data_IF_689428538518
#
_entry.id   IF_689428538518
#
_cell.length_a   1.000
_cell.length_b   1.000
_cell.length_c   1.000
_cell.angle_alpha   90.00
_cell.angle_beta   90.00
_cell.angle_gamma   90.00
#
_symmetry.space_group_name_H-M   'P 1'
#
loop_
_entity.id
_entity.type
_entity.pdbx_description
1 polymer ?
#
# COMPACT_ATOMS: atom_id res chain seq x y z
N UNK A 1 -6.63 -11.50 -0.14
CA UNK A 1 -6.93 -10.54 -1.83
C UNK A 1 -7.49 -9.03 -1.25
N UNK A 2 -7.80 -9.28 0.02
CA UNK A 2 -8.44 -7.64 0.06
C UNK A 2 -6.89 -6.91 0.62
N UNK A 3 -5.96 -7.77 0.60
CA UNK A 3 -4.46 -6.55 1.00
C UNK A 3 -4.00 -6.50 -0.69
N UNK A 4 -4.66 -7.02 -1.51
CA UNK A 4 -4.14 -6.51 -2.81
C UNK A 4 -4.94 -5.27 -3.56
N UNK A 5 -6.15 -4.86 -2.96
CA UNK A 5 -7.05 -3.64 -3.05
C UNK A 5 -6.32 -2.81 -2.26
N UNK A 6 -5.42 -2.75 -2.03
CA UNK A 6 -4.70 -1.55 -1.27
C UNK A 6 -3.51 -1.34 -2.42
N UNK A 7 -2.93 -2.05 -3.00
CA UNK A 7 -1.95 -1.87 -3.56
C UNK A 7 -1.72 -1.85 -5.47
N UNK A 8 -2.88 -2.53 -5.43
CA UNK A 8 -2.95 -2.31 -7.19
C UNK A 8 -4.08 -2.83 -8.00
N UNK A 9 -4.76 -2.38 -8.36
CA UNK A 9 -6.40 -2.27 -9.27
C UNK A 9 -6.10 -3.10 -10.89
N UNK A 10 -4.89 -2.69 -11.12
CA UNK A 10 -4.31 -3.65 -12.57
C UNK A 10 -4.73 -5.00 -12.32
N UNK A 11 -4.31 -5.74 -11.13
CA UNK A 11 -4.50 -6.90 -10.94
C UNK A 11 -5.47 -7.32 -10.37
N UNK A 12 -6.24 -6.29 -9.88
CA UNK A 12 -7.52 -6.95 -8.91
C UNK A 12 -9.18 -7.08 -9.85
N UNK A 13 -8.83 -6.41 -11.23
CA UNK A 13 -9.67 -6.04 -12.05
C UNK A 13 -9.50 -7.46 -13.31
N UNK A 14 -8.58 -8.11 -13.48
CA UNK A 14 -7.86 -8.83 -14.23
C UNK A 14 -7.75 -10.05 -13.43
N UNK A 15 -7.83 -10.29 -12.41
CA UNK A 15 -7.54 -11.65 -11.64
C UNK A 15 -8.78 -12.69 -12.47
N UNK A 16 -10.00 -12.13 -12.78
CA UNK A 16 -11.46 -12.63 -12.82
C UNK A 16 -11.60 -13.24 -14.51
N UNK A 17 -10.15 -12.62 -15.24
CA UNK A 17 -10.56 -12.17 -16.70
C UNK A 17 -9.67 -13.51 -17.16
N UNK A 18 -10.48 -14.49 -18.17
CA UNK A 18 -9.92 -14.96 -18.78
C UNK A 18 -8.58 -15.31 -19.14
N UNK A 19 -8.70 -13.73 -20.14
CA UNK A 19 -7.24 -13.63 -21.15
C UNK A 19 -6.14 -13.57 -19.80
N UNK A 20 -6.26 -13.18 -18.40
CA UNK A 20 -4.99 -13.20 -17.92
C UNK A 20 -4.80 -14.44 -16.90
N UNK A 21 -5.71 -15.34 -17.29
CA UNK A 21 -5.57 -16.90 -16.97
C UNK A 21 -4.06 -17.29 -17.40
N UNK A 22 -3.93 -16.53 -18.49
CA UNK A 22 -2.44 -17.25 -19.01
C UNK A 22 -1.11 -16.63 -18.48
N UNK A 23 -0.96 -15.51 -18.17
CA UNK A 23 0.15 -14.42 -17.57
C UNK A 23 0.06 -15.16 -15.68
N UNK A 24 -1.04 -15.70 -14.70
CA UNK A 24 -0.67 -15.99 -14.08
C UNK A 24 -0.02 -17.23 -13.81
N UNK A 25 1.60 -16.87 -13.29
CA UNK A 25 2.34 -17.59 -13.31
C UNK A 25 2.40 -19.08 -13.15
N UNK A 26 2.85 -19.53 -14.21
CA UNK A 26 3.06 -21.38 -13.36
C UNK A 26 3.16 -21.64 -12.60
N UNK A 27 3.56 -21.26 -11.78
CA UNK A 27 3.67 -21.51 -10.17
C UNK A 27 2.10 -21.90 -9.52
N UNK A 28 1.26 -21.40 -9.90
CA UNK A 28 0.14 -22.23 -9.36
C UNK A 28 -0.63 -23.29 -10.23
N UNK A 29 -0.01 -23.57 -11.35
CA UNK A 29 0.13 -25.12 -12.12
C UNK A 29 0.93 -25.83 -11.19
N UNK A 30 2.25 -25.63 -11.18
CA UNK A 30 3.60 -26.42 -10.39
C UNK A 30 2.95 -26.64 -9.19
N UNK A 31 2.21 -25.30 -7.91
CA UNK A 31 2.01 -25.72 -6.45
C UNK A 31 0.98 -26.84 -6.62
N UNK A 32 0.18 -26.70 -7.84
CA UNK A 32 -1.00 -27.58 -8.12
C UNK A 32 -0.28 -29.56 -7.86
N UNK A 33 0.68 -29.72 -8.82
CA UNK A 33 1.55 -30.77 -9.13
C UNK A 33 2.25 -30.92 -7.89
N UNK A 34 2.68 -29.71 -7.22
CA UNK A 34 3.79 -30.30 -6.09
C UNK A 34 2.53 -30.79 -4.56
N UNK A 35 1.65 -30.79 -4.85
CA UNK A 35 0.61 -30.93 -3.98
C UNK A 35 0.90 -29.59 -2.30
N UNK A 36 1.19 -28.84 -2.85
CA UNK A 36 1.11 -27.95 -1.73
C UNK A 36 -0.16 -27.34 -1.37
N UNK A 37 -0.12 -26.85 -0.25
CA UNK A 37 -1.71 -26.89 0.54
C UNK A 37 -2.53 -25.47 -0.40
N UNK A 38 -3.67 -25.02 -0.69
CA UNK A 38 -4.26 -24.21 -1.50
C UNK A 38 -4.74 -23.47 -0.45
N UNK A 39 -4.04 -22.13 0.07
CA UNK A 39 -4.46 -21.24 0.62
C UNK A 39 -5.46 -20.65 -0.05
N UNK A 40 -6.60 -20.62 0.97
CA UNK A 40 -7.74 -19.93 0.24
C UNK A 40 -7.86 -18.47 0.57
N UNK A 41 -7.04 -18.05 1.47
CA UNK A 41 -7.78 -17.24 2.36
C UNK A 41 -6.22 -16.33 2.88
N UNK A 42 -5.87 -14.79 2.61
CA UNK A 42 -4.51 -14.37 3.14
C UNK A 42 -4.51 -14.61 4.58
N UNK A 43 -5.80 -14.88 5.42
CA UNK A 43 -5.51 -15.17 6.77
C UNK A 43 -4.97 -16.64 6.62
N UNK A 44 -5.08 -17.87 5.97
CA UNK A 44 -4.64 -18.81 5.70
C UNK A 44 -3.34 -19.11 5.58
N UNK A 45 -2.88 -18.09 4.44
CA UNK A 45 -1.96 -17.49 4.00
C UNK A 45 -0.80 -17.27 5.27
N UNK A 46 -1.03 -16.32 5.75
CA UNK A 46 -0.13 -15.86 7.34
C UNK A 46 -0.07 -16.84 8.60
N UNK A 47 -1.54 -17.58 8.57
CA UNK A 47 -1.17 -18.74 9.57
C UNK A 47 -0.42 -19.97 9.20
N UNK A 48 -0.11 -20.18 8.33
CA UNK A 48 0.61 -21.31 7.54
C UNK A 48 2.26 -20.88 7.20
N UNK A 49 2.03 -19.37 6.72
CA UNK A 49 3.66 -18.94 7.18
C UNK A 49 4.15 -19.07 8.74
N UNK A 50 3.39 -18.33 9.61
CA UNK A 50 3.86 -18.77 10.74
C UNK A 50 4.30 -19.82 11.19
N UNK A 51 3.17 -20.85 10.82
CA UNK A 51 3.25 -22.28 11.51
C UNK A 51 4.46 -22.59 11.02
N UNK A 52 5.07 -22.33 9.95
CA UNK A 52 6.76 -23.15 9.29
C UNK A 52 7.64 -22.20 9.95
N UNK A 53 7.53 -20.91 11.06
CA UNK A 53 8.75 -19.80 11.89
C UNK A 53 9.59 -19.19 10.44
N UNK A 54 8.37 -18.46 9.86
CA UNK A 54 9.01 -18.24 9.24
C UNK A 54 7.85 -16.60 9.00
N UNK A 55 8.34 -15.45 8.39
CA UNK A 55 7.49 -14.34 9.00
C UNK A 55 7.21 -13.60 7.49
N UNK A 56 6.57 -12.61 7.36
CA UNK A 56 5.34 -12.11 5.94
C UNK A 56 5.38 -10.62 6.37
N UNK A 57 6.46 -10.14 4.78
CA UNK A 57 6.34 -8.70 4.72
C UNK A 57 5.89 -8.34 3.57
N UNK A 58 4.78 -7.54 3.93
CA UNK A 58 4.03 -6.92 2.51
C UNK A 58 4.21 -5.86 2.06
N UNK A 59 4.49 -5.75 0.15
CA UNK A 59 4.97 -4.14 -0.36
C UNK A 59 3.03 -2.74 -0.08
N UNK A 60 3.76 -1.91 0.45
CA UNK A 60 2.66 -0.64 0.77
C UNK A 60 3.28 0.13 0.16
N UNK A 61 2.09 0.77 -0.94
CA UNK A 61 2.88 1.95 -1.25
C UNK A 61 1.64 3.37 -0.58
N UNK A 62 2.06 4.24 -0.96
CA UNK A 62 1.98 6.30 -0.60
C UNK A 62 0.84 6.66 -1.26
N UNK A 63 0.36 5.38 -3.09
CA UNK A 63 -0.58 6.25 -3.98
C UNK A 63 -1.92 5.38 -4.04
N UNK A 64 -2.82 5.55 -4.50
CA UNK A 64 -3.65 5.25 -4.49
C UNK A 64 -4.56 5.30 -5.81
N UNK A 65 -5.45 4.53 -6.59
CA UNK A 65 -5.81 4.32 -7.66
C UNK A 65 -7.23 5.17 -7.53
N UNK A 66 -8.05 5.53 -8.64
CA UNK A 66 -9.17 6.34 -8.39
C UNK A 66 -10.43 5.14 -8.11
N UNK A 67 -10.63 4.05 -8.30
CA UNK A 67 -11.33 2.83 -8.44
C UNK A 67 -11.65 2.05 -6.82
N UNK A 68 -9.89 2.67 -6.04
CA UNK A 68 -9.84 2.03 -4.43
C UNK A 68 -10.90 2.84 -3.46
N UNK A 69 -11.39 2.42 -2.40
CA UNK A 69 -12.11 3.21 -1.55
C UNK A 69 -11.09 4.39 -0.96
N UNK A 70 -9.86 3.98 -0.66
CA UNK A 70 -8.73 5.16 -0.08
C UNK A 70 -9.14 6.36 -0.96
N UNK A 71 -8.82 6.46 -1.55
CA UNK A 71 -8.98 7.12 -2.92
C UNK A 71 -10.36 7.92 -2.84
N UNK A 72 -11.07 7.68 -2.91
CA UNK A 72 -12.15 8.06 -2.65
C UNK A 72 -12.59 9.20 -1.33
N UNK A 73 -11.98 7.89 -0.12
CA UNK A 73 -11.60 8.33 0.98
C UNK A 73 -10.76 9.98 1.26
N UNK A 74 -9.75 9.69 0.82
CA UNK A 74 -8.42 10.50 0.29
C UNK A 74 -9.62 11.97 -0.26
N UNK A 75 -9.59 12.13 -1.50
CA UNK A 75 -10.10 13.03 -2.28
C UNK A 75 -11.34 13.85 -1.58
N UNK A 76 -12.29 13.27 -0.55
CA UNK A 76 -13.26 13.83 -0.12
C UNK A 76 -12.45 14.91 1.00
N UNK A 77 -11.34 14.25 1.48
CA UNK A 77 -10.67 15.35 2.35
C UNK A 77 -9.70 15.86 1.76
N UNK A 78 -9.70 16.41 0.56
CA UNK A 78 -8.98 17.07 -0.27
C UNK A 78 -7.55 16.75 0.36
N UNK A 79 -7.17 15.41 0.33
CA UNK A 79 -6.01 15.01 0.66
C UNK A 79 -5.43 14.31 -0.36
N UNK A 80 -5.06 14.08 -1.23
CA UNK A 80 -4.48 13.42 -2.51
C UNK A 80 -3.52 15.06 -3.22
N UNK A 81 -2.51 14.20 -3.11
CA UNK A 81 -1.59 15.49 -4.05
C UNK A 81 -2.26 15.54 -5.43
N UNK A 82 -1.94 16.60 -6.08
CA UNK A 82 -2.12 16.81 -7.54
C UNK A 82 -1.79 16.24 -8.81
N UNK A 83 -0.87 15.30 -8.72
CA UNK A 83 -0.24 14.46 -9.43
C UNK A 83 -0.03 13.62 -9.60
N UNK A 84 -0.25 12.66 -10.79
CA UNK A 84 -0.49 11.34 -10.99
C UNK A 84 1.16 10.54 -10.94
N UNK A 85 1.16 9.52 -10.49
CA UNK A 85 2.57 8.67 -9.99
C UNK A 85 2.20 7.37 -11.03
N UNK A 86 3.48 6.47 -10.71
CA UNK A 86 3.23 5.39 -11.52
C UNK A 86 2.19 4.37 -11.29
N UNK A 87 1.44 3.53 -12.14
CA UNK A 87 1.91 3.39 -13.60
C UNK A 87 1.13 4.88 -14.31
N UNK A 88 2.09 5.39 -15.48
CA UNK A 88 1.55 6.65 -16.51
C UNK A 88 -0.10 6.09 -16.39
N UNK A 89 -0.79 7.34 -16.83
CA UNK A 89 -2.05 6.99 -17.55
C UNK A 89 -2.90 6.42 -16.58
N UNK A 90 -2.77 5.68 -14.97
CA UNK A 90 -3.86 4.90 -14.82
C UNK A 90 -4.75 6.04 -13.65
N UNK A 91 -4.48 7.13 -13.95
CA UNK A 91 -4.74 8.56 -12.13
C UNK A 91 -4.73 7.58 -10.69
N UNK A 92 -3.56 7.31 -10.62
CA UNK A 92 -2.88 6.87 -9.22
C UNK A 92 -2.48 8.54 -9.00
N UNK A 93 -3.04 8.20 -7.76
CA UNK A 93 -2.64 9.47 -7.04
C UNK A 93 -1.79 9.27 -5.42
N UNK A 94 -0.78 9.59 -5.24
CA UNK A 94 -0.25 9.61 -3.48
C UNK A 94 -1.13 11.14 -2.74
N UNK A 95 -1.38 9.96 -1.71
CA UNK A 95 -1.81 11.06 -0.49
C UNK A 95 -0.82 12.07 -0.06
N UNK A 96 -1.56 13.07 0.93
CA UNK A 96 -0.94 14.17 1.13
C UNK A 96 -0.33 13.64 2.46
N UNK A 97 1.08 13.13 2.39
CA UNK A 97 1.71 12.45 3.73
C UNK A 97 1.95 13.49 4.68
N UNK A 98 1.77 15.30 4.80
CA UNK A 98 2.18 15.93 5.50
C UNK A 98 0.69 16.72 6.43
N UNK A 99 -0.54 16.16 5.63
CA UNK A 99 -2.13 16.00 6.23
C UNK A 99 -2.11 14.54 7.27
N UNK A 100 -1.94 15.37 8.71
CA UNK A 100 -2.44 14.21 9.46
C UNK A 100 -3.61 13.68 9.60
N UNK A 101 -4.49 14.34 9.03
CA UNK A 101 -5.91 13.11 8.98
C UNK A 101 -5.78 12.34 7.77
N UNK A 102 -4.92 12.84 6.91
CA UNK A 102 -4.71 11.70 5.92
C UNK A 102 -3.98 10.29 6.25
N UNK A 103 -2.68 10.58 7.01
CA UNK A 103 -1.92 9.54 7.57
C UNK A 103 -2.84 8.44 8.57
N UNK A 104 -3.88 9.17 9.24
CA UNK A 104 -4.97 8.05 10.37
C UNK A 104 -5.35 7.45 9.28
N UNK A 105 -5.95 8.28 8.25
CA UNK A 105 -6.54 7.47 7.51
C UNK A 105 -5.82 6.90 6.62
N UNK A 106 -4.81 6.34 6.24
CA UNK A 106 -3.25 5.57 5.93
C UNK A 106 -3.63 4.55 6.97
N UNK A 107 -2.97 4.56 7.63
CA UNK A 107 -3.60 3.79 9.59
C UNK A 107 -4.46 3.02 9.50
N UNK A 108 -5.59 3.59 9.47
CA UNK A 108 -6.72 2.97 9.18
C UNK A 108 -6.97 1.85 8.60
N UNK A 109 -6.38 2.10 7.26
CA UNK A 109 -6.45 0.53 6.54
C UNK A 109 -5.23 -0.27 6.60
N UNK A 110 -3.88 0.11 7.08
CA UNK A 110 -3.03 -1.23 7.48
C UNK A 110 -3.49 -1.75 8.94
N UNK A 111 -4.49 -1.16 9.61
CA UNK A 111 -4.60 -2.02 10.63
C UNK A 111 -5.08 -3.37 10.62
N UNK A 112 -6.19 -3.47 9.46
CA UNK A 112 -6.46 -4.85 9.00
C UNK A 112 -5.53 -5.67 8.61
N UNK A 113 -4.36 -5.45 8.05
CA UNK A 113 -3.54 -6.53 7.53
C UNK A 113 -2.74 -6.37 8.78
N UNK A 114 -2.51 -5.59 9.38
CA UNK A 114 -1.69 -5.75 10.88
C UNK A 114 -2.24 -6.51 11.83
N UNK A 115 -4.01 -6.48 11.97
CA UNK A 115 -4.62 -7.48 12.89
C UNK A 115 -4.46 -8.60 12.24
N UNK A 116 -4.57 -9.15 10.99
CA UNK A 116 -4.33 -10.25 9.97
C UNK A 116 -3.31 -11.22 10.69
N UNK A 117 -1.94 -10.16 10.74
CA UNK A 117 -0.72 -11.08 11.14
C UNK A 117 0.64 -10.34 10.45
N UNK A 118 0.38 -9.22 9.61
CA UNK A 118 1.70 -8.92 9.17
C UNK A 118 2.63 -8.76 9.64
N UNK A 119 3.90 -9.64 9.57
CA UNK A 119 5.04 -8.94 10.60
C UNK A 119 5.53 -7.86 10.34
N UNK A 120 5.96 -7.30 9.31
CA UNK A 120 6.56 -5.98 8.05
C UNK A 120 5.88 -5.57 7.42
N UNK A 121 6.73 -4.14 6.83
CA UNK A 121 6.07 -3.72 5.95
C UNK A 121 7.20 -2.97 5.24
N UNK A 122 7.33 -3.41 3.72
CA UNK A 122 8.23 -2.89 2.50
C UNK A 122 7.55 -1.24 2.38
N UNK A 123 8.06 -0.53 2.70
CA UNK A 123 7.32 1.24 2.16
C UNK A 123 7.66 1.03 0.37
N UNK A 124 7.51 0.62 -0.26
CA UNK A 124 7.72 0.67 -1.67
C UNK A 124 6.99 1.72 -2.35
N UNK A 125 7.64 2.54 -3.22
CA UNK A 125 7.52 4.11 -3.55
C UNK A 125 7.07 5.12 -2.65
N UNK A 126 7.91 5.28 -1.77
CA UNK A 126 7.75 6.54 -0.90
C UNK A 126 8.27 7.75 -1.18
N UNK A 127 9.21 7.60 -1.91
CA UNK A 127 9.50 8.49 -2.88
C UNK A 127 8.32 8.64 -4.47
N UNK A 128 7.46 9.44 -4.25
CA UNK A 128 6.46 9.47 -5.53
C UNK A 128 6.68 9.74 -6.90
N UNK A 129 7.01 8.72 -7.50
CA UNK A 129 7.44 8.80 -8.94
C UNK A 129 6.23 9.99 -9.59
N UNK A 130 7.19 11.40 -9.37
CA UNK A 130 5.99 12.47 -10.17
C UNK A 130 6.71 12.61 -11.39
N UNK A 131 5.79 12.59 -12.32
CA UNK A 131 6.38 12.32 -13.68
C UNK A 131 6.08 14.45 -14.58
N UNK A 132 7.26 14.98 -14.06
CA UNK A 132 7.16 16.61 -14.42
C UNK A 132 6.51 17.04 -15.20
N UNK A 133 5.72 18.17 -14.48
CA UNK A 133 5.18 18.78 -15.76
C UNK A 133 5.59 20.37 -15.43
N UNK A 134 6.12 20.96 -16.44
CA UNK A 134 5.82 22.91 -15.75
C UNK A 134 5.04 22.88 -14.70
N UNK A 135 4.98 23.40 -13.83
CA UNK A 135 4.21 24.20 -12.76
C UNK A 135 3.96 23.06 -11.69
N UNK A 136 4.44 21.89 -11.95
CA UNK A 136 4.32 20.74 -10.90
C UNK A 136 5.09 21.33 -9.32
N UNK A 137 5.75 22.06 -9.75
CA UNK A 137 6.71 22.65 -8.44
C UNK A 137 5.52 23.59 -7.39
N UNK A 138 4.61 23.86 -7.81
CA UNK A 138 3.81 24.81 -7.40
C UNK A 138 2.62 24.37 -6.69
N UNK A 139 2.36 23.05 -6.68
CA UNK A 139 1.36 22.47 -5.93
C UNK A 139 1.77 22.36 -4.96
N UNK A 140 0.80 22.58 -4.02
CA UNK A 140 0.21 22.66 -2.28
C UNK A 140 -0.18 21.62 -1.44
N UNK A 141 0.75 21.43 -0.11
CA UNK A 141 0.32 20.08 0.40
C UNK A 141 0.00 21.03 1.56
N UNK A 142 -0.28 20.19 2.90
CA UNK A 142 -0.90 20.61 3.63
C UNK A 142 0.40 21.50 4.11
N UNK A 143 1.27 21.13 4.26
CA UNK A 143 2.60 22.19 5.35
C UNK A 143 3.17 22.65 4.19
N UNK A 144 2.77 23.47 2.77
CA UNK A 144 3.33 23.76 2.06
C UNK A 144 3.70 23.85 0.40
N UNK A 145 4.10 24.40 -0.02
CA UNK A 145 4.74 24.06 -1.44
C UNK A 145 5.51 22.20 -1.84
N UNK A 146 4.98 21.57 -2.90
CA UNK A 146 5.19 20.39 -2.98
C UNK A 146 7.00 20.48 -2.95
N UNK A 147 7.38 21.04 -4.34
CA UNK A 147 9.18 21.68 -4.08
C UNK A 147 9.70 21.37 -2.51
N UNK A 148 9.08 22.77 -1.63
CA UNK A 148 9.78 22.50 -0.26
C UNK A 148 9.64 21.76 0.88
N UNK A 149 8.76 20.32 0.44
CA UNK A 149 8.66 19.71 1.65
C UNK A 149 8.83 18.13 1.05
N UNK A 150 8.89 18.06 -0.39
CA UNK A 150 8.79 16.24 -0.90
C UNK A 150 9.91 15.75 -0.16
N UNK A 151 11.23 16.12 -0.17
CA UNK A 151 12.47 15.32 0.49
C UNK A 151 11.58 14.62 1.77
N UNK A 152 10.93 15.14 2.67
CA UNK A 152 10.30 14.85 3.96
C UNK A 152 9.14 13.66 3.60
N UNK A 153 8.92 13.63 2.40
CA UNK A 153 8.12 12.75 2.12
C UNK A 153 7.79 11.44 2.59
N UNK A 154 9.18 10.61 2.14
CA UNK A 154 9.29 9.42 2.64
C UNK A 154 9.52 9.26 4.58
N UNK A 155 10.14 10.62 5.05
CA UNK A 155 10.54 10.59 6.66
C UNK A 155 8.95 10.57 7.29
N UNK A 156 7.63 11.04 7.18
CA UNK A 156 6.52 11.56 7.05
C UNK A 156 5.77 9.98 7.12
N UNK A 157 6.02 9.54 5.86
CA UNK A 157 5.04 8.19 5.78
C UNK A 157 5.49 6.90 6.82
N UNK A 158 6.98 7.06 6.94
CA UNK A 158 7.35 5.99 7.51
C UNK A 158 7.44 6.04 9.01
N UNK A 159 7.37 7.17 9.48
CA UNK A 159 7.60 7.82 10.35
C UNK A 159 5.94 7.22 11.12
N UNK A 160 4.94 8.18 10.55
CA UNK A 160 3.71 7.76 10.65
C UNK A 160 2.84 5.99 10.64
N UNK A 161 3.41 5.23 9.77
CA UNK A 161 3.22 3.74 10.47
C UNK A 161 3.84 3.38 11.05
N UNK A 162 5.64 3.90 11.94
CA UNK A 162 5.70 3.76 12.90
C UNK A 162 4.75 3.97 14.56
N UNK A 163 4.90 5.27 14.15
CA UNK A 163 3.89 5.62 15.44
C UNK A 163 2.60 4.91 15.89
N UNK A 164 2.07 4.95 14.74
CA UNK A 164 0.86 4.04 14.98
C UNK A 164 0.60 2.99 15.09
N UNK A 165 1.43 2.03 14.83
CA UNK A 165 1.82 0.72 15.17
C UNK A 165 2.47 0.55 16.60
N UNK A 166 2.94 1.32 16.63
CA UNK A 166 4.05 1.07 18.36
C UNK A 166 2.30 2.08 19.05
N UNK A 167 1.43 2.48 18.99
CA UNK A 167 0.26 2.53 19.80
C UNK A 167 -0.43 2.05 19.83
N UNK A 168 -0.38 1.01 18.74
CA UNK A 168 -1.76 -0.23 19.37
C UNK A 168 -1.45 -0.90 20.34
N UNK A 169 -2.76 -1.39 20.86
CA UNK A 169 -2.78 -1.16 22.51
C UNK A 169 -2.33 -2.84 22.44
N UNK A 170 -1.53 -3.60 23.42
CA UNK A 170 -0.85 -4.96 23.41
C UNK A 170 0.01 -4.92 22.38
N UNK A 171 0.74 -4.11 21.55
CA UNK A 171 2.01 -3.96 20.48
C UNK A 171 3.17 -4.21 21.53
N UNK A 172 3.89 -5.69 21.79
CA UNK A 172 5.28 -5.62 22.36
C UNK A 172 6.11 -5.70 20.94
N UNK A 173 6.35 -5.85 19.57
CA UNK A 173 6.76 -5.90 18.29
C UNK A 173 7.32 -4.19 18.20
N UNK A 174 8.51 -4.61 17.78
CA UNK A 174 8.78 -3.32 16.72
C UNK A 174 8.41 -3.60 15.47
N UNK A 175 8.00 -2.44 15.03
CA UNK A 175 7.61 -2.00 13.24
C UNK A 175 8.74 -2.53 12.50
N UNK A 176 8.74 -3.14 11.74
CA UNK A 176 9.98 -3.63 10.87
C UNK A 176 9.57 -2.90 9.41
N UNK A 177 9.93 -1.82 8.84
CA UNK A 177 10.21 -1.20 7.66
C UNK A 177 11.29 -1.36 6.88
N UNK A 178 11.29 -1.42 5.36
CA UNK A 178 12.16 -1.20 4.39
C UNK A 178 11.71 -0.48 3.41
#
# INVERSE_FOLDING_TARGET
WNAMKFQNPYYINKVGDPAYAKYLPTDMKQMKAQGEPRLKSPEEMVKYIHKNDAHLMISIWASFGPWTEQYRELKKMNALLPFETWPRNSGVMPYDVFNPKARNLYWKYLTHLYQMGFDAWWTDSTEPDHFEKPGDENYQTFDGSWLGVKNAFPLLHNKSIYEHQRAMKGNTKRSLQM
#
